data_IF_053210881938
#
_entry.id   IF_053210881938
#
_cell.length_a   1.000
_cell.length_b   1.000
_cell.length_c   1.000
_cell.angle_alpha   90.00
_cell.angle_beta   90.00
_cell.angle_gamma   90.00
#
_symmetry.space_group_name_H-M   'P 1'
#
loop_
_entity.id
_entity.type
_entity.pdbx_description
1 polymer ?
#
# COMPACT_ATOMS: atom_id res chain seq x y z
N UNK A 1 -60.96 -22.69 -18.04
CA UNK A 1 -60.07 -23.64 -16.80
C UNK A 1 -58.87 -23.29 -17.41
N UNK A 2 -57.99 -22.84 -16.90
CA UNK A 2 -56.34 -22.36 -16.82
C UNK A 2 -55.67 -22.67 -18.47
N UNK A 3 -55.39 -21.83 -19.09
CA UNK A 3 -54.53 -21.80 -20.48
C UNK A 3 -53.10 -22.11 -20.20
N UNK A 4 -52.66 -23.03 -20.72
CA UNK A 4 -50.99 -23.11 -21.42
C UNK A 4 -49.62 -23.12 -20.68
N UNK A 5 -48.86 -24.38 -20.59
CA UNK A 5 -47.83 -24.18 -20.47
C UNK A 5 -47.06 -23.71 -21.68
N UNK A 6 -46.03 -22.94 -20.99
CA UNK A 6 -44.54 -22.68 -22.17
C UNK A 6 -44.03 -23.09 -23.24
N UNK A 7 -43.46 -22.54 -23.90
CA UNK A 7 -41.97 -22.40 -24.08
C UNK A 7 -41.47 -21.11 -25.27
N UNK A 8 -40.36 -21.06 -24.95
CA UNK A 8 -39.42 -20.20 -26.12
C UNK A 8 -39.60 -18.56 -26.82
N UNK A 9 -39.21 -17.59 -25.55
CA UNK A 9 -38.34 -16.54 -26.57
C UNK A 9 -37.29 -16.22 -25.68
N UNK A 10 -36.15 -16.01 -26.72
CA UNK A 10 -34.82 -15.68 -26.37
C UNK A 10 -34.58 -13.90 -25.96
N UNK A 11 -33.74 -13.98 -24.93
CA UNK A 11 -33.16 -12.49 -24.58
C UNK A 11 -31.90 -13.14 -23.91
N UNK A 12 -30.83 -12.93 -24.92
CA UNK A 12 -29.70 -12.84 -24.24
C UNK A 12 -29.59 -11.30 -23.44
N UNK A 13 -28.68 -11.43 -22.32
CA UNK A 13 -27.62 -10.62 -21.87
C UNK A 13 -26.92 -10.88 -20.79
N UNK A 14 -25.38 -10.92 -21.39
CA UNK A 14 -24.66 -11.13 -20.00
C UNK A 14 -24.32 -10.56 -19.10
N UNK A 15 -24.64 -10.73 -18.04
CA UNK A 15 -23.98 -9.92 -16.76
C UNK A 15 -23.03 -10.16 -16.44
N UNK A 16 -22.51 -9.04 -16.97
CA UNK A 16 -20.17 -9.23 -16.80
C UNK A 16 -19.83 -9.87 -14.92
N UNK A 17 -19.15 -10.15 -15.68
CA UNK A 17 -17.37 -10.41 -14.14
C UNK A 17 -17.34 -9.28 -13.69
N UNK A 18 -17.96 -9.04 -12.55
CA UNK A 18 -17.70 -7.57 -11.73
C UNK A 18 -16.10 -8.61 -11.24
N UNK A 19 -15.19 -8.17 -11.77
CA UNK A 19 -13.39 -8.35 -11.73
C UNK A 19 -13.73 -7.27 -10.33
N UNK A 20 -13.96 -7.96 -9.34
CA UNK A 20 -13.51 -6.67 -7.97
C UNK A 20 -12.08 -6.90 -8.11
N UNK A 21 -11.17 -6.26 -8.83
CA UNK A 21 -9.70 -5.89 -8.86
C UNK A 21 -10.33 -5.54 -7.23
N UNK A 22 -9.79 -6.63 -5.94
CA UNK A 22 -9.31 -6.31 -4.93
C UNK A 22 -8.02 -5.44 -4.86
N UNK A 23 -7.84 -4.65 -5.55
CA UNK A 23 -6.74 -4.19 -4.69
C UNK A 23 -6.41 -4.54 -3.78
N UNK A 24 -5.71 -5.26 -3.29
CA UNK A 24 -5.27 -5.24 -1.73
C UNK A 24 -3.90 -4.57 -1.58
N UNK A 25 -4.56 -3.41 -0.91
CA UNK A 25 -4.58 -1.93 -0.31
C UNK A 25 -3.50 -2.53 0.81
N UNK A 26 -2.41 -2.72 -0.10
CA UNK A 26 -1.36 -2.89 0.89
C UNK A 26 -1.06 -2.54 2.69
N UNK A 27 -1.29 -2.83 3.49
CA UNK A 27 -1.66 -1.90 4.63
C UNK A 27 -0.58 -1.09 4.73
N UNK A 28 -0.44 0.76 4.53
CA UNK A 28 0.00 1.40 4.76
C UNK A 28 0.70 1.42 6.23
N UNK A 29 2.01 1.52 6.32
CA UNK A 29 2.27 2.20 7.71
C UNK A 29 2.54 2.96 8.05
N UNK A 30 2.00 3.53 9.60
CA UNK A 30 2.76 5.27 9.79
C UNK A 30 3.70 5.40 10.44
N UNK A 31 4.32 6.72 10.11
CA UNK A 31 5.80 6.86 10.30
C UNK A 31 5.89 7.83 10.68
N UNK A 32 7.19 8.85 11.29
CA UNK A 32 7.83 9.94 11.41
C UNK A 32 8.83 10.00 11.02
N UNK A 33 9.36 10.89 10.17
CA UNK A 33 10.51 10.99 9.58
C UNK A 33 11.73 11.57 10.38
N UNK A 34 12.58 10.45 10.69
CA UNK A 34 13.60 11.19 11.81
C UNK A 34 15.02 11.71 10.83
N UNK A 35 15.46 11.02 9.81
CA UNK A 35 16.69 11.64 8.88
C UNK A 35 16.48 10.95 7.58
N UNK A 36 16.47 11.77 6.76
CA UNK A 36 16.93 11.49 5.28
C UNK A 36 18.23 11.87 4.78
N UNK A 37 18.78 10.53 3.94
CA UNK A 37 19.97 10.57 3.33
C UNK A 37 19.88 10.26 1.87
N UNK A 38 19.27 11.65 1.11
CA UNK A 38 19.27 11.31 -0.64
C UNK A 38 20.56 10.84 -1.08
N UNK A 39 21.49 11.13 -0.77
CA UNK A 39 22.82 11.04 -1.24
C UNK A 39 22.61 9.25 -1.34
N UNK A 40 22.11 8.46 -0.65
CA UNK A 40 22.12 6.99 -0.17
C UNK A 40 21.18 6.33 -0.28
N UNK A 41 19.99 7.06 -0.76
CA UNK A 41 18.58 6.54 -0.92
C UNK A 41 17.95 6.15 0.23
N UNK A 42 18.23 7.02 1.25
CA UNK A 42 17.37 5.86 2.68
C UNK A 42 16.77 7.53 3.35
N UNK A 43 16.11 6.67 4.03
CA UNK A 43 15.37 7.62 5.02
C UNK A 43 15.28 6.39 6.10
N UNK A 44 15.39 7.63 7.35
CA UNK A 44 15.45 6.40 8.84
C UNK A 44 13.93 7.43 9.48
N UNK A 45 13.30 6.26 9.58
CA UNK A 45 11.60 6.37 10.22
C UNK A 45 11.52 5.61 11.72
N UNK A 46 10.57 6.37 12.32
CA UNK A 46 10.38 6.14 13.55
C UNK A 46 9.16 5.51 13.24
N UNK A 47 9.20 4.20 12.74
CA UNK A 47 7.61 3.81 12.16
C UNK A 47 6.68 2.97 13.39
N UNK A 48 5.71 2.68 13.60
CA UNK A 48 4.53 2.14 14.00
C UNK A 48 4.69 0.95 13.34
N UNK A 49 3.40 -0.33 13.80
CA UNK A 49 3.30 -1.31 12.96
C UNK A 49 3.31 -1.93 11.77
N UNK A 50 4.20 -2.80 11.39
CA UNK A 50 4.01 -2.93 9.80
C UNK A 50 3.55 -4.09 9.32
N UNK A 51 2.64 -3.90 9.21
CA UNK A 51 1.62 -5.97 9.08
C UNK A 51 2.26 -6.56 7.86
N UNK A 52 2.73 -5.88 6.97
CA UNK A 52 3.04 -6.70 5.49
C UNK A 52 4.61 -7.18 6.31
N UNK A 53 5.33 -6.69 7.24
CA UNK A 53 6.60 -7.08 7.46
C UNK A 53 6.48 -7.70 8.85
N UNK A 54 6.02 -8.40 9.57
CA UNK A 54 5.30 -8.90 10.55
C UNK A 54 5.59 -8.29 11.94
N UNK A 55 6.23 -6.31 11.34
CA UNK A 55 6.77 -5.71 12.90
C UNK A 55 5.55 -5.30 13.00
N UNK A 56 5.08 -5.87 14.07
CA UNK A 56 4.27 -5.39 15.58
C UNK A 56 4.26 -3.96 16.61
N UNK A 57 5.84 -4.23 15.89
CA UNK A 57 6.37 -2.92 17.54
C UNK A 57 5.81 -1.58 17.28
N UNK A 58 5.13 -0.95 18.26
CA UNK A 58 4.99 0.76 18.25
C UNK A 58 5.96 1.77 18.63
N UNK A 59 6.53 2.22 17.10
CA UNK A 59 7.64 3.12 17.16
C UNK A 59 9.05 3.15 17.53
N UNK A 60 9.35 1.76 16.75
CA UNK A 60 10.90 1.53 16.39
C UNK A 60 11.33 2.44 15.00
N UNK A 61 12.91 2.78 15.13
CA UNK A 61 13.58 3.61 14.45
C UNK A 61 14.01 2.79 13.55
N UNK A 62 14.39 2.84 12.83
CA UNK A 62 14.79 1.91 11.24
C UNK A 62 15.09 2.92 10.05
N UNK A 63 16.06 1.93 9.21
CA UNK A 63 16.81 2.75 8.30
C UNK A 63 15.77 1.88 6.80
N UNK A 64 15.00 2.52 6.39
CA UNK A 64 14.83 2.21 4.76
C UNK A 64 14.69 2.45 3.68
N UNK A 65 15.20 1.57 2.77
CA UNK A 65 15.62 2.22 1.40
C UNK A 65 14.21 3.29 0.76
N UNK A 66 14.28 4.09 -0.28
CA UNK A 66 13.30 3.79 -0.95
C UNK A 66 13.15 3.42 -2.72
N UNK A 67 12.14 3.05 -2.92
CA UNK A 67 12.39 2.34 -4.52
C UNK A 67 12.84 3.92 -5.36
N UNK A 68 11.88 5.21 -5.33
CA UNK A 68 12.03 6.12 -6.03
C UNK A 68 12.92 7.26 -4.64
N UNK A 69 14.33 7.73 -5.36
CA UNK A 69 14.51 8.78 -4.40
C UNK A 69 14.05 10.05 -4.55
N UNK A 70 13.36 10.30 -5.55
CA UNK A 70 12.41 11.23 -5.56
C UNK A 70 11.68 11.68 -4.53
N UNK A 71 10.76 10.17 -3.93
CA UNK A 71 9.83 10.32 -2.59
C UNK A 71 10.43 11.37 -1.63
N UNK A 72 11.94 10.96 -1.18
CA UNK A 72 12.84 11.74 -0.11
C UNK A 72 12.21 13.72 -0.09
N UNK A 73 12.31 13.84 -1.79
CA UNK A 73 12.23 15.30 -1.66
C UNK A 73 10.69 15.80 -1.02
N UNK A 74 9.94 14.66 -1.26
CA UNK A 74 8.18 15.17 -0.99
C UNK A 74 8.32 15.14 1.12
N UNK A 75 9.05 14.94 1.36
CA UNK A 75 8.87 14.99 2.96
C UNK A 75 10.03 15.27 3.20
N UNK A 76 10.19 16.07 4.72
CA UNK A 76 11.20 16.94 5.45
C UNK A 76 11.24 16.20 7.02
N UNK A 77 11.87 15.94 7.53
CA UNK A 77 12.55 15.66 8.78
C UNK A 77 11.36 16.36 9.94
N UNK A 78 11.25 15.34 10.52
CA UNK A 78 9.28 15.79 11.27
C UNK A 78 7.96 15.37 10.91
N UNK A 79 8.32 15.19 9.37
CA UNK A 79 7.26 15.07 8.73
C UNK A 79 6.67 13.56 9.54
N UNK A 80 5.39 13.32 9.50
CA UNK A 80 4.19 12.32 9.65
C UNK A 80 4.17 11.47 8.44
N UNK A 81 4.25 10.84 8.05
CA UNK A 81 4.18 9.87 6.80
C UNK A 81 3.38 8.47 6.63
N UNK A 82 3.03 8.03 5.69
CA UNK A 82 2.15 6.83 5.63
C UNK A 82 2.98 6.25 4.76
N UNK A 83 3.60 4.70 4.57
CA UNK A 83 4.59 4.54 3.67
C UNK A 83 4.20 2.92 3.61
N UNK A 84 4.35 2.50 2.50
CA UNK A 84 4.42 0.76 2.22
C UNK A 84 6.01 0.62 2.09
N UNK A 85 6.26 -0.74 2.50
CA UNK A 85 7.39 -1.33 2.43
C UNK A 85 7.69 -2.68 2.66
N UNK A 86 8.23 -3.40 1.49
CA UNK A 86 8.32 -4.73 1.36
C UNK A 86 10.19 -4.76 1.90
N UNK A 87 9.96 -6.44 1.40
CA UNK A 87 11.46 -6.92 1.80
C UNK A 87 11.50 -7.22 0.70
N UNK A 88 13.01 -6.55 -0.24
CA UNK A 88 13.73 -6.75 -1.03
C UNK A 88 15.15 -7.40 -0.66
N UNK A 89 16.04 -7.73 -1.71
CA UNK A 89 17.00 -8.26 -1.61
C UNK A 89 18.00 -7.57 -1.22
N UNK A 90 17.96 -6.38 -0.60
CA UNK A 90 18.78 -5.79 -0.32
C UNK A 90 18.62 -4.93 1.16
N UNK A 91 17.31 -5.58 1.19
CA UNK A 91 16.92 -5.04 2.66
C UNK A 91 15.25 -4.66 2.38
N UNK A 92 14.70 -3.88 3.89
CA UNK A 92 13.57 -3.43 3.11
C UNK A 92 13.46 -2.19 2.75
N UNK A 93 12.47 -2.08 1.44
CA UNK A 93 12.52 -1.28 1.17
C UNK A 93 10.49 -0.10 0.94
N UNK A 94 11.01 1.12 0.58
CA UNK A 94 9.47 1.83 0.65
C UNK A 94 9.21 1.85 -0.75
N UNK A 95 8.30 1.22 -1.03
CA UNK A 95 7.02 1.23 -2.51
C UNK A 95 6.49 2.57 -2.87
N UNK A 96 5.85 2.17 -1.93
CA UNK A 96 4.98 4.04 -1.66
C UNK A 96 5.24 5.31 -0.35
N UNK A 97 5.59 6.21 -0.21
CA UNK A 97 5.41 7.30 0.20
C UNK A 97 4.73 8.30 -0.15
N UNK A 98 3.74 8.47 1.41
CA UNK A 98 2.97 9.90 0.95
C UNK A 98 2.74 10.61 2.82
N UNK A 99 2.67 11.99 2.88
CA UNK A 99 2.38 12.84 4.03
C UNK A 99 1.35 12.02 4.37
N UNK A 100 1.19 12.03 5.83
CA UNK A 100 0.60 11.69 6.55
C UNK A 100 -0.07 12.77 7.01
N UNK A 101 -1.80 12.60 7.85
CA UNK A 101 -2.66 13.12 7.99
C UNK A 101 -2.45 13.45 9.10
#
# INVERSE_FOLDING_TARGET
>A
MRSNKIVAGALAVSLALSSAAALAQAAMANGEVKKIDEAAGKITLKHGPIKNLDMDEDGMTMVFRVQDPAMLKQVKVGDKVQFEAERATAGITITKLQKGK
#
